data_IF_103423423383
#
_entry.id   IF_103423423383
#
_cell.length_a   1.000
_cell.length_b   1.000
_cell.length_c   1.000
_cell.angle_alpha   90.00
_cell.angle_beta   90.00
_cell.angle_gamma   90.00
#
_symmetry.space_group_name_H-M   'P 1'
#
loop_
_entity.id
_entity.type
_entity.pdbx_description
1 polymer ?
#
# COMPACT_ATOMS: atom_id res chain seq x y z
N UNK A 1 78.16 -19.93 -23.17
CA UNK A 1 77.66 -19.20 -24.01
C UNK A 1 75.92 -19.12 -24.02
N UNK A 2 74.97 -17.99 -24.09
CA UNK A 2 73.78 -17.64 -23.67
C UNK A 2 72.72 -18.12 -22.68
N UNK A 3 72.59 -17.92 -21.19
CA UNK A 3 71.67 -16.75 -21.42
C UNK A 3 70.28 -17.06 -21.38
N UNK A 4 69.72 -17.87 -20.61
CA UNK A 4 67.84 -18.68 -20.75
C UNK A 4 67.57 -18.34 -19.27
N UNK A 5 67.72 -17.22 -18.30
CA UNK A 5 66.82 -16.80 -17.05
C UNK A 5 66.18 -15.94 -17.94
N UNK A 6 64.95 -15.47 -17.14
CA UNK A 6 64.00 -14.32 -17.41
C UNK A 6 63.27 -14.23 -18.81
N UNK A 7 62.07 -14.58 -18.56
CA UNK A 7 60.61 -13.83 -18.91
C UNK A 7 59.43 -14.37 -18.73
N UNK A 8 59.04 -14.61 -17.64
CA UNK A 8 57.99 -14.96 -17.36
C UNK A 8 57.37 -14.32 -15.98
N UNK A 9 57.09 -13.17 -16.36
CA UNK A 9 56.61 -12.07 -15.40
C UNK A 9 56.63 -10.73 -16.38
N UNK A 10 55.79 -10.05 -16.36
CA UNK A 10 54.83 -9.01 -17.15
C UNK A 10 54.13 -9.36 -18.47
N UNK A 11 52.92 -10.33 -18.20
CA UNK A 11 51.82 -9.71 -19.10
C UNK A 11 50.48 -10.45 -18.65
N UNK A 12 50.27 -9.48 -17.37
CA UNK A 12 49.17 -9.55 -16.81
C UNK A 12 48.66 -8.23 -16.75
N UNK A 13 48.80 -6.98 -17.15
CA UNK A 13 48.65 -6.09 -17.02
C UNK A 13 47.83 -5.19 -18.20
N UNK A 14 47.22 -5.80 -19.22
CA UNK A 14 46.53 -4.97 -20.39
C UNK A 14 45.49 -6.29 -21.01
N UNK A 15 44.36 -5.73 -20.78
CA UNK A 15 43.16 -6.77 -21.63
C UNK A 15 42.16 -6.93 -20.14
N UNK A 16 42.40 -6.61 -19.09
CA UNK A 16 41.05 -6.60 -18.45
C UNK A 16 40.62 -5.57 -17.81
N UNK A 17 40.83 -4.21 -18.98
CA UNK A 17 39.73 -3.38 -18.83
C UNK A 17 38.14 -3.60 -18.91
N UNK A 18 37.90 -4.40 -17.88
CA UNK A 18 36.69 -4.23 -17.53
C UNK A 18 36.13 -2.70 -17.40
N UNK A 19 35.58 -2.45 -18.43
CA UNK A 19 34.88 -0.97 -17.70
C UNK A 19 33.97 -1.17 -16.60
N UNK A 20 34.79 -1.02 -15.22
CA UNK A 20 33.75 -0.62 -13.81
C UNK A 20 32.98 0.41 -14.13
N UNK A 21 31.76 0.30 -14.51
CA UNK A 21 30.76 1.12 -14.27
C UNK A 21 30.80 2.13 -13.30
N UNK A 22 31.42 2.94 -12.72
CA UNK A 22 31.43 2.80 -11.65
C UNK A 22 29.85 3.80 -11.09
N UNK A 23 29.28 3.40 -9.71
CA UNK A 23 28.41 3.78 -9.78
C UNK A 23 28.63 5.27 -8.81
N UNK A 24 27.92 6.37 -8.82
CA UNK A 24 28.20 8.30 -8.78
C UNK A 24 27.10 7.81 -7.64
N UNK A 25 27.32 7.83 -6.57
CA UNK A 25 26.20 8.31 -5.37
C UNK A 25 26.49 9.83 -5.46
N UNK A 26 24.84 10.02 -4.83
CA UNK A 26 24.37 11.30 -4.66
C UNK A 26 24.30 11.91 -3.42
N UNK A 27 25.60 12.59 -3.41
CA UNK A 27 25.83 13.02 -1.90
C UNK A 27 26.58 14.52 -1.93
N UNK A 28 26.38 15.32 -0.53
CA UNK A 28 27.10 16.38 -0.43
C UNK A 28 28.65 16.61 -0.63
N UNK A 29 29.00 17.82 -1.31
CA UNK A 29 30.34 17.63 -1.63
C UNK A 29 30.82 16.42 -2.77
N UNK A 30 29.34 15.97 -3.48
CA UNK A 30 30.05 15.22 -5.01
C UNK A 30 30.12 16.28 -5.79
N UNK A 31 31.08 16.62 -7.17
CA UNK A 31 31.21 17.13 -8.17
C UNK A 31 30.33 17.73 -8.51
N UNK A 32 29.11 16.60 -8.66
CA UNK A 32 27.54 17.17 -9.67
C UNK A 32 26.40 17.37 -8.77
N UNK A 33 26.88 17.83 -7.50
CA UNK A 33 25.88 18.07 -6.53
C UNK A 33 26.10 19.27 -6.01
N UNK A 34 25.41 20.16 -5.88
CA UNK A 34 24.97 21.39 -4.92
C UNK A 34 24.46 21.97 -3.79
N UNK A 35 24.66 22.27 -3.06
CA UNK A 35 23.47 22.38 -1.49
C UNK A 35 22.84 23.66 -1.92
N UNK A 36 22.05 24.18 -2.19
CA UNK A 36 21.09 25.18 -2.04
C UNK A 36 19.70 25.30 -0.92
N UNK A 37 20.24 25.77 0.00
CA UNK A 37 19.30 26.17 1.55
C UNK A 37 19.37 24.80 1.89
N UNK A 38 17.75 23.61 2.18
CA UNK A 38 17.53 22.55 2.45
C UNK A 38 17.46 21.95 0.78
N UNK A 39 17.78 22.30 -0.31
CA UNK A 39 17.75 20.99 -1.45
C UNK A 39 19.22 20.48 -1.78
N UNK A 40 19.30 19.55 -1.64
CA UNK A 40 20.66 18.84 -2.94
C UNK A 40 20.10 18.81 -4.39
N UNK A 41 20.61 19.45 -5.48
CA UNK A 41 20.56 19.77 -6.62
C UNK A 41 21.66 18.63 -7.45
N UNK A 42 21.72 18.30 -8.33
CA UNK A 42 22.47 17.20 -8.47
C UNK A 42 22.09 17.12 -10.55
N UNK A 43 23.11 17.32 -10.71
CA UNK A 43 23.07 17.34 -12.45
C UNK A 43 24.41 16.47 -12.84
N UNK A 44 23.95 15.59 -13.79
CA UNK A 44 24.56 14.39 -14.28
C UNK A 44 24.88 14.11 -15.90
N UNK A 45 24.74 15.34 -16.59
CA UNK A 45 24.25 15.31 -17.46
C UNK A 45 25.59 14.60 -18.78
N UNK A 46 26.63 15.11 -17.94
CA UNK A 46 28.07 14.33 -18.76
C UNK A 46 28.51 13.16 -18.23
N UNK A 47 27.34 12.52 -16.92
CA UNK A 47 27.91 10.93 -16.23
C UNK A 47 27.18 9.58 -17.01
N UNK A 48 28.06 8.85 -17.58
CA UNK A 48 27.56 7.87 -18.27
C UNK A 48 27.12 6.89 -17.09
N UNK A 49 27.45 6.05 -15.79
CA UNK A 49 27.50 5.72 -14.69
C UNK A 49 26.47 5.71 -14.13
N UNK A 50 25.57 4.78 -13.83
CA UNK A 50 24.95 4.46 -12.75
C UNK A 50 24.68 5.62 -11.47
N UNK A 51 23.52 6.71 -11.52
CA UNK A 51 23.06 7.27 -10.55
C UNK A 51 22.82 6.73 -9.25
N UNK A 52 23.21 7.01 -8.05
CA UNK A 52 22.39 6.18 -6.93
C UNK A 52 22.36 7.16 -5.93
N UNK A 53 20.70 7.08 -5.51
CA UNK A 53 20.52 7.34 -4.24
C UNK A 53 20.20 7.00 -2.82
N UNK A 54 21.26 6.84 -2.11
CA UNK A 54 21.21 5.78 -0.92
C UNK A 54 21.18 6.31 0.05
N UNK A 55 21.02 5.85 1.06
CA UNK A 55 21.04 6.72 2.85
C UNK A 55 22.51 7.42 3.12
N UNK A 56 23.27 6.85 2.70
CA UNK A 56 24.96 6.79 2.85
C UNK A 56 24.94 8.61 2.67
N UNK A 57 24.66 9.01 1.55
CA UNK A 57 24.61 9.92 0.68
C UNK A 57 23.93 11.44 1.35
N UNK A 58 22.21 10.90 1.66
CA UNK A 58 21.59 11.75 1.80
C UNK A 58 20.85 11.91 3.12
N UNK A 59 21.66 11.32 4.18
CA UNK A 59 20.63 11.22 5.54
C UNK A 59 21.13 11.94 6.31
N UNK A 60 21.85 13.48 5.42
CA UNK A 60 21.54 14.45 6.15
C UNK A 60 20.66 15.17 6.42
N UNK A 61 20.38 15.68 7.94
CA UNK A 61 18.64 16.17 7.95
C UNK A 61 18.93 17.32 8.03
N UNK A 62 19.64 17.99 7.43
CA UNK A 62 19.43 19.50 6.77
C UNK A 62 18.63 19.53 5.34
N UNK A 63 18.85 18.22 4.84
CA UNK A 63 18.46 18.11 3.23
C UNK A 63 17.01 17.59 3.43
N UNK A 64 15.84 18.25 3.19
CA UNK A 64 14.99 18.10 2.68
C UNK A 64 13.81 17.78 1.69
N UNK A 65 15.11 17.80 0.66
CA UNK A 65 14.75 17.63 -0.76
C UNK A 65 16.08 17.80 -1.77
N UNK A 66 16.37 16.47 -2.42
CA UNK A 66 17.00 15.90 -3.45
C UNK A 66 16.10 16.16 -4.84
N UNK A 67 17.23 16.91 -5.68
CA UNK A 67 16.42 17.31 -7.30
C UNK A 67 17.78 16.89 -8.47
N UNK A 68 17.39 15.97 -8.99
CA UNK A 68 18.15 15.69 -9.54
C UNK A 68 17.74 15.78 -11.29
N UNK A 69 18.98 15.76 -11.76
CA UNK A 69 18.58 15.85 -13.31
C UNK A 69 19.58 15.51 -14.27
N UNK A 70 18.91 14.90 -15.62
CA UNK A 70 19.84 14.71 -16.44
C UNK A 70 20.77 13.12 -16.62
N UNK A 71 20.26 12.23 -15.30
CA UNK A 71 20.96 11.31 -14.68
C UNK A 71 20.26 10.14 -16.50
N UNK A 72 21.12 9.11 -16.62
CA UNK A 72 21.13 8.38 -17.32
C UNK A 72 20.33 7.24 -16.97
N UNK A 73 20.99 6.63 -15.95
CA UNK A 73 20.44 5.21 -15.03
C UNK A 73 20.40 5.88 -13.81
N UNK A 74 19.42 6.08 -13.18
CA UNK A 74 18.85 5.98 -11.69
C UNK A 74 18.89 5.09 -10.63
N UNK A 75 19.40 4.43 -9.77
CA UNK A 75 19.32 4.03 -9.17
C UNK A 75 18.53 4.55 -7.13
N UNK A 76 17.29 3.95 -6.80
CA UNK A 76 16.80 4.61 -5.54
C UNK A 76 16.57 3.37 -4.80
N UNK A 77 17.26 3.61 -3.43
CA UNK A 77 17.25 2.95 -2.52
C UNK A 77 15.66 2.66 -1.85
N UNK A 78 15.18 1.55 -1.50
CA UNK A 78 14.37 1.80 -0.73
C UNK A 78 14.10 2.53 0.83
N UNK A 79 15.40 2.33 1.09
CA UNK A 79 15.69 2.79 2.49
C UNK A 79 15.73 4.72 2.64
N UNK A 80 15.88 5.30 1.53
CA UNK A 80 15.43 6.58 1.31
C UNK A 80 14.46 6.94 1.31
N UNK A 81 14.19 8.37 2.45
CA UNK A 81 12.63 8.78 3.03
C UNK A 81 12.89 10.29 3.03
N UNK A 82 13.35 10.68 1.54
CA UNK A 82 12.99 12.15 1.56
C UNK A 82 12.39 12.71 0.45
N UNK A 83 11.79 14.31 0.04
CA UNK A 83 11.54 14.40 -1.15
C UNK A 83 12.22 14.71 -2.16
N UNK A 84 11.72 13.69 -3.47
CA UNK A 84 12.58 14.06 -4.69
C UNK A 84 12.04 14.13 -5.54
N UNK A 85 12.89 14.75 -6.26
CA UNK A 85 12.85 15.88 -7.40
C UNK A 85 13.43 15.22 -8.75
N UNK A 86 12.89 14.56 -9.81
CA UNK A 86 13.56 13.98 -11.14
C UNK A 86 13.33 14.69 -12.29
N UNK A 87 14.36 15.09 -13.19
CA UNK A 87 14.28 15.78 -14.24
C UNK A 87 14.99 15.38 -15.57
N UNK A 88 14.41 14.90 -16.57
CA UNK A 88 15.11 14.42 -17.70
C UNK A 88 16.11 13.42 -17.65
N UNK A 89 15.44 12.07 -16.68
CA UNK A 89 16.03 10.91 -16.28
C UNK A 89 15.42 10.26 -17.71
N UNK A 90 17.06 9.56 -17.61
CA UNK A 90 16.17 8.33 -19.17
C UNK A 90 15.59 7.49 -18.51
N UNK A 91 16.02 6.73 -17.48
CA UNK A 91 15.44 5.16 -16.70
C UNK A 91 15.79 5.19 -14.83
N UNK A 92 14.69 5.53 -14.43
CA UNK A 92 14.65 5.39 -12.44
C UNK A 92 14.47 4.01 -12.33
N UNK A 93 15.20 3.63 -11.73
CA UNK A 93 14.79 1.89 -11.17
C UNK A 93 14.78 2.54 -9.76
N UNK A 94 13.48 2.29 -9.20
CA UNK A 94 13.07 2.56 -7.82
C UNK A 94 13.60 0.75 -7.27
N UNK A 95 14.29 0.96 -6.68
CA UNK A 95 14.93 -1.09 -5.66
C UNK A 95 13.56 -0.75 -5.03
N UNK A 96 12.71 -2.04 -5.19
CA UNK A 96 11.46 -3.04 -4.70
C UNK A 96 11.73 -4.08 -4.00
N UNK A 97 11.78 -3.82 -2.76
CA UNK A 97 11.78 -4.66 -1.49
C UNK A 97 10.41 -6.01 -1.82
N UNK A 98 11.64 -7.01 -2.81
CA UNK A 98 10.40 -8.50 -3.21
C UNK A 98 10.74 -9.50 -1.98
N UNK A 99 10.63 -8.80 -0.61
CA UNK A 99 9.81 -10.26 0.67
C UNK A 99 10.75 -11.16 0.96
N UNK A 100 12.15 -11.22 1.31
CA UNK A 100 12.70 -11.89 2.45
C UNK A 100 13.08 -11.38 3.53
N UNK A 101 14.04 -10.02 3.76
CA UNK A 101 14.43 -9.78 4.82
C UNK A 101 13.25 -9.31 5.78
N UNK A 102 12.17 -8.54 5.10
CA UNK A 102 11.16 -8.04 5.52
C UNK A 102 10.39 -8.78 6.42
N UNK A 103 10.39 -10.13 6.49
CA UNK A 103 9.99 -11.14 7.69
C UNK A 103 10.40 -10.98 9.00
N UNK A 104 11.58 -10.77 9.04
CA UNK A 104 12.16 -10.56 10.41
C UNK A 104 12.32 -9.55 11.33
N UNK A 105 12.57 -8.52 10.14
CA UNK A 105 12.08 -7.06 11.11
C UNK A 105 11.25 -6.81 10.40
N UNK A 106 10.21 -6.22 11.88
CA UNK A 106 8.90 -5.82 11.95
C UNK A 106 8.85 -4.10 11.15
N UNK A 107 9.38 -4.17 10.15
CA UNK A 107 9.55 -2.74 9.27
C UNK A 107 10.01 -2.78 8.02
N UNK A 108 8.48 -2.81 7.09
CA UNK A 108 8.85 -2.98 5.78
C UNK A 108 8.59 -1.40 5.04
N UNK A 109 9.31 -0.57 4.63
CA UNK A 109 8.75 0.59 4.10
C UNK A 109 8.06 1.67 4.00
N UNK A 110 6.97 1.36 4.87
CA UNK A 110 6.22 2.29 5.13
C UNK A 110 6.82 2.23 7.07
N UNK A 111 7.23 1.80 7.71
CA UNK A 111 8.33 1.44 9.17
C UNK A 111 9.34 2.14 9.07
N UNK A 112 10.26 2.27 7.91
CA UNK A 112 11.38 3.36 8.16
C UNK A 112 11.51 4.51 7.87
N UNK A 113 10.30 4.61 7.47
CA UNK A 113 10.31 6.69 7.72
C UNK A 113 9.18 7.02 8.93
N UNK A 114 9.08 6.52 9.37
CA UNK A 114 8.57 6.49 11.15
C UNK A 114 9.37 7.74 11.94
N UNK A 115 9.28 8.96 11.94
CA UNK A 115 9.81 9.81 12.15
C UNK A 115 10.08 11.15 11.14
N UNK A 116 9.84 11.26 10.23
CA UNK A 116 9.65 11.94 8.85
C UNK A 116 7.94 12.62 8.72
N UNK A 117 7.91 13.10 9.25
CA UNK A 117 6.31 13.95 8.40
C UNK A 117 5.34 13.34 7.03
N UNK A 118 5.27 11.72 7.25
CA UNK A 118 4.01 11.04 6.17
C UNK A 118 3.76 11.94 5.62
N UNK A 119 3.02 12.74 5.83
CA UNK A 119 2.04 13.40 5.30
C UNK A 119 2.11 14.59 4.05
N UNK A 120 3.67 14.74 4.00
CA UNK A 120 4.02 15.55 3.27
C UNK A 120 5.61 14.89 2.29
N UNK A 121 5.69 13.92 2.57
CA UNK A 121 6.82 13.34 1.25
C UNK A 121 6.35 13.28 0.14
N UNK A 122 7.23 13.79 -1.40
CA UNK A 122 6.50 14.37 -2.30
C UNK A 122 7.84 13.36 -3.15
N UNK A 123 7.26 13.01 -3.86
CA UNK A 123 7.80 12.41 -5.37
C UNK A 123 7.45 13.34 -6.54
N UNK A 124 8.18 13.98 -7.39
CA UNK A 124 8.07 14.36 -8.58
C UNK A 124 8.71 14.32 -10.05
N UNK A 125 8.64 14.01 -10.87
CA UNK A 125 9.14 13.55 -11.88
C UNK A 125 8.62 13.91 -13.68
N UNK A 126 9.46 14.62 -14.10
CA UNK A 126 9.48 15.79 -15.60
C UNK A 126 10.01 14.74 -16.64
N UNK A 127 9.56 14.41 -17.39
CA UNK A 127 10.55 14.00 -18.89
C UNK A 127 11.32 12.79 -18.31
N UNK A 128 10.80 11.75 -17.82
CA UNK A 128 11.51 11.00 -16.84
C UNK A 128 11.01 9.25 -17.03
N UNK A 129 11.43 8.51 -17.68
CA UNK A 129 11.22 6.84 -17.71
C UNK A 129 11.59 6.40 -16.29
N UNK A 130 10.47 5.60 -15.74
CA UNK A 130 10.03 5.07 -14.54
C UNK A 130 9.51 3.74 -14.64
N UNK A 131 10.48 2.76 -13.44
CA UNK A 131 10.27 1.23 -13.81
C UNK A 131 8.89 1.50 -12.31
N UNK A 132 9.34 1.80 -11.45
CA UNK A 132 8.39 1.76 -10.35
C UNK A 132 8.49 3.09 -9.24
N UNK A 133 7.55 3.53 -8.88
CA UNK A 133 7.76 4.82 -7.83
C UNK A 133 7.64 4.29 -6.43
N UNK A 134 8.64 5.54 -5.75
CA UNK A 134 8.98 5.11 -3.98
C UNK A 134 7.57 4.48 -3.44
N UNK A 135 7.78 3.33 -2.95
CA UNK A 135 6.73 3.24 -1.96
C UNK A 135 5.93 4.00 -1.08
N UNK A 136 6.89 4.95 -0.27
CA UNK A 136 6.50 5.96 0.65
C UNK A 136 6.26 7.36 0.20
N UNK A 137 5.99 7.39 -0.67
CA UNK A 137 5.52 8.72 -1.52
C UNK A 137 4.04 8.96 -1.10
N UNK A 138 3.60 9.72 -0.69
CA UNK A 138 2.38 10.88 -0.41
C UNK A 138 1.63 11.54 -1.09
N UNK A 139 2.52 12.62 -1.67
CA UNK A 139 2.18 13.12 -3.15
C UNK A 139 2.78 13.03 -3.93
N UNK A 140 2.20 12.84 -5.43
CA UNK A 140 2.85 12.47 -6.19
C UNK A 140 2.50 13.44 -7.72
N UNK A 141 4.15 13.21 -8.01
CA UNK A 141 3.54 14.27 -9.57
C UNK A 141 4.30 13.59 -10.76
N UNK A 142 3.81 13.78 -11.70
CA UNK A 142 4.50 12.96 -12.87
C UNK A 142 3.89 13.99 -14.21
N UNK A 143 4.45 14.60 -14.73
CA UNK A 143 4.55 15.15 -16.42
C UNK A 143 5.33 14.78 -17.34
N UNK A 144 4.63 13.91 -18.38
CA UNK A 144 5.73 13.80 -19.80
C UNK A 144 6.30 12.39 -19.24
N UNK A 145 5.62 11.63 -17.96
CA UNK A 145 7.04 10.45 -18.41
C UNK A 145 5.94 9.10 -19.01
N UNK A 146 7.11 8.00 -18.59
CA UNK A 146 6.49 6.98 -18.97
C UNK A 146 6.90 5.73 -18.05
N UNK A 147 5.79 5.22 -17.37
CA UNK A 147 5.90 4.43 -16.30
C UNK A 147 5.81 3.14 -16.51
N UNK A 148 6.21 1.96 -16.08
CA UNK A 148 5.74 0.36 -16.29
C UNK A 148 4.76 0.28 -15.18
N UNK A 149 4.59 0.51 -13.96
CA UNK A 149 3.94 0.26 -12.78
C UNK A 149 4.17 1.46 -12.13
N UNK A 150 2.45 1.76 -11.94
CA UNK A 150 2.33 2.92 -10.78
C UNK A 150 1.30 1.93 -9.57
N UNK A 151 1.97 1.19 -8.89
CA UNK A 151 1.68 -0.25 -8.18
C UNK A 151 1.86 0.51 -6.25
N UNK A 152 0.84 1.49 -5.72
CA UNK A 152 1.33 2.17 -4.57
C UNK A 152 -0.04 1.52 -3.76
N UNK A 153 1.02 1.44 -2.42
CA UNK A 153 0.64 0.70 -1.19
C UNK A 153 0.30 1.42 -0.31
N UNK A 154 0.74 2.43 -0.32
CA UNK A 154 0.73 3.90 0.89
C UNK A 154 -0.59 4.41 0.62
N UNK A 155 -1.14 5.30 1.82
CA UNK A 155 -2.14 6.10 1.37
C UNK A 155 -2.02 7.62 0.54
N UNK A 156 -2.54 7.83 -0.58
CA UNK A 156 -2.61 8.23 -1.45
C UNK A 156 -2.94 9.82 -1.14
N UNK A 157 -2.42 10.96 -1.03
CA UNK A 157 -2.70 12.20 -0.84
C UNK A 157 -2.66 12.95 -1.86
N UNK A 158 -2.09 13.21 -2.67
CA UNK A 158 -2.36 13.90 -4.14
C UNK A 158 -1.62 13.30 -4.96
N UNK A 159 -2.07 12.58 -6.06
CA UNK A 159 -2.02 12.08 -7.13
C UNK A 159 -2.25 13.10 -8.37
N UNK A 160 -1.22 14.00 -9.02
CA UNK A 160 -1.16 14.33 -10.19
C UNK A 160 -0.61 13.49 -11.66
N UNK A 161 -1.04 13.21 -12.15
CA UNK A 161 -0.56 12.59 -13.78
C UNK A 161 -0.73 13.67 -14.89
N UNK A 162 0.22 14.07 -15.78
CA UNK A 162 -0.18 14.73 -17.07
C UNK A 162 1.16 14.21 -18.00
N UNK A 163 0.73 14.46 -19.28
CA UNK A 163 0.96 13.99 -20.56
C UNK A 163 1.93 12.62 -20.21
N UNK A 164 1.45 11.79 -19.32
CA UNK A 164 2.18 10.88 -19.17
C UNK A 164 1.62 9.57 -20.02
N UNK A 165 2.63 8.07 -20.63
CA UNK A 165 2.13 6.96 -20.73
C UNK A 165 2.06 5.48 -19.31
N UNK A 166 1.50 5.21 -18.68
CA UNK A 166 1.63 4.31 -17.67
C UNK A 166 1.12 3.31 -18.17
N UNK A 167 1.84 2.01 -17.90
CA UNK A 167 1.36 0.76 -18.01
C UNK A 167 0.19 -0.32 -17.16
N UNK A 168 0.68 -0.05 -15.67
CA UNK A 168 -0.31 -0.30 -15.05
C UNK A 168 -0.36 0.66 -14.11
N UNK A 169 -1.44 0.88 -13.76
CA UNK A 169 -2.05 2.16 -12.40
C UNK A 169 -2.58 0.92 -11.70
N UNK A 170 -2.28 0.80 -10.25
CA UNK A 170 -2.69 -0.28 -9.03
C UNK A 170 -3.06 0.73 -7.62
N UNK A 171 -3.75 1.64 -7.35
CA UNK A 171 -3.73 1.82 -5.94
C UNK A 171 -4.43 1.25 -5.08
N UNK A 172 -3.63 0.37 -4.44
CA UNK A 172 -4.02 -0.52 -3.12
C UNK A 172 -5.13 -0.15 -2.41
N UNK A 173 -5.09 1.29 -1.88
CA UNK A 173 -6.23 1.66 -0.65
C UNK A 173 -6.96 2.60 -1.61
N UNK A 174 -8.00 3.04 -1.36
CA UNK A 174 -9.20 4.40 -1.94
C UNK A 174 -8.28 4.95 -1.39
N UNK A 175 -9.22 6.43 -2.84
CA UNK A 175 -9.03 7.58 -1.50
C UNK A 175 -9.94 8.09 -0.57
N UNK A 176 -9.21 8.85 0.35
CA UNK A 176 -9.82 9.36 1.72
C UNK A 176 -10.18 10.42 1.77
N UNK A 177 -10.70 11.04 2.32
CA UNK A 177 -11.53 12.87 3.00
C UNK A 177 -10.09 13.70 2.63
N UNK A 178 -10.04 14.46 2.17
CA UNK A 178 -8.74 15.64 1.52
C UNK A 178 -8.04 14.63 0.36
N UNK A 179 -8.09 13.90 0.17
CA UNK A 179 -7.22 13.05 -0.91
C UNK A 179 -7.91 13.46 -2.37
N UNK A 180 -6.99 13.58 -3.24
CA UNK A 180 -7.47 13.53 -4.56
C UNK A 180 -6.51 12.95 -5.71
N UNK A 181 -7.48 12.28 -6.90
CA UNK A 181 -6.18 12.06 -8.21
C UNK A 181 -6.56 12.82 -9.12
N UNK A 182 -5.60 13.47 -10.34
CA UNK A 182 -5.93 14.12 -10.91
C UNK A 182 -4.94 13.56 -12.34
N UNK A 183 -5.69 12.57 -13.60
CA UNK A 183 -4.76 12.43 -14.36
C UNK A 183 -5.19 13.10 -15.50
N UNK A 184 -4.28 13.76 -16.58
CA UNK A 184 -4.79 15.01 -17.78
C UNK A 184 -3.82 14.64 -18.80
N UNK A 185 -4.52 14.05 -19.84
CA UNK A 185 -3.32 14.05 -21.08
C UNK A 185 -2.95 12.67 -21.18
N UNK A 186 -3.45 12.07 -20.06
CA UNK A 186 -2.43 10.43 -20.04
C UNK A 186 -2.80 9.17 -20.69
N UNK A 187 -2.19 8.50 -21.14
CA UNK A 187 -2.78 7.12 -21.21
C UNK A 187 -2.36 5.90 -20.19
N UNK A 188 -3.46 5.21 -20.22
CA UNK A 188 -3.25 4.48 -19.13
C UNK A 188 -3.67 3.06 -19.75
N UNK A 189 -2.08 2.07 -19.80
CA UNK A 189 -2.92 0.83 -20.76
C UNK A 189 -3.77 -0.43 -19.66
N UNK A 190 -3.53 -0.47 -18.59
CA UNK A 190 -4.35 -1.13 -17.67
C UNK A 190 -4.76 -0.55 -16.38
N UNK A 191 -5.85 -0.30 -15.72
CA UNK A 191 -6.48 0.25 -14.45
C UNK A 191 -6.96 -0.83 -13.55
N UNK A 192 -5.87 -1.09 -12.95
CA UNK A 192 -6.13 -2.87 -12.27
C UNK A 192 -7.08 -1.77 -10.81
N UNK A 193 -6.94 -0.98 -9.99
CA UNK A 193 -7.32 -0.24 -9.14
C UNK A 193 -7.62 1.04 -8.72
N UNK A 194 -8.87 1.50 -8.84
CA UNK A 194 -8.80 3.16 -8.36
C UNK A 194 -9.56 3.32 -7.69
N UNK A 195 -9.82 3.51 -6.38
CA UNK A 195 -11.03 3.60 -5.54
C UNK A 195 -11.25 4.95 -4.87
N UNK A 196 -12.49 5.39 -4.51
CA UNK A 196 -12.78 6.75 -3.76
C UNK A 196 -13.91 6.38 -2.87
N UNK A 197 -13.33 6.87 -1.78
CA UNK A 197 -14.18 6.79 -0.77
C UNK A 197 -14.95 8.31 -0.44
N UNK A 198 -15.64 8.90 0.49
CA UNK A 198 -16.40 10.35 1.46
C UNK A 198 -15.12 11.29 1.32
N UNK A 199 -15.38 12.19 0.61
CA UNK A 199 -14.49 13.76 0.81
C UNK A 199 -13.51 13.35 -0.28
N UNK A 200 -13.28 12.44 -1.17
CA UNK A 200 -12.04 12.29 -1.84
C UNK A 200 -12.35 13.23 -3.20
N UNK A 201 -11.35 13.16 -4.27
CA UNK A 201 -12.10 13.46 -5.41
C UNK A 201 -11.02 12.86 -6.34
N UNK A 202 -11.48 12.54 -7.62
CA UNK A 202 -11.20 12.23 -8.79
C UNK A 202 -11.47 12.80 -10.26
N UNK A 203 -10.36 13.29 -10.90
CA UNK A 203 -10.65 13.96 -11.82
C UNK A 203 -10.06 12.93 -13.05
N UNK A 204 -10.33 12.72 -13.91
CA UNK A 204 -9.87 12.11 -15.60
C UNK A 204 -10.30 13.38 -16.84
N UNK A 205 -9.23 13.90 -17.04
CA UNK A 205 -9.37 15.02 -18.33
C UNK A 205 -8.46 14.29 -19.58
N UNK A 206 -9.21 14.53 -20.58
CA UNK A 206 -8.61 14.17 -22.00
C UNK A 206 -7.55 12.96 -21.66
N UNK A 207 -7.88 11.74 -20.89
CA UNK A 207 -7.40 10.69 -21.00
C UNK A 207 -7.84 9.45 -21.67
N UNK A 208 -6.71 8.44 -21.78
CA UNK A 208 -7.31 7.40 -22.02
C UNK A 208 -7.28 6.35 -21.16
N UNK A 209 -8.18 5.44 -21.13
CA UNK A 209 -7.52 3.86 -20.37
C UNK A 209 -8.05 2.90 -21.44
N UNK A 210 -6.89 1.83 -21.81
CA UNK A 210 -7.16 1.14 -22.75
C UNK A 210 -7.49 -0.68 -22.06
N UNK A 211 -7.68 -0.90 -20.69
CA UNK A 211 -8.28 -1.62 -19.80
C UNK A 211 -8.89 -1.73 -18.70
N UNK A 212 -9.85 -1.71 -18.35
CA UNK A 212 -10.19 -1.14 -17.10
C UNK A 212 -10.56 -3.12 -16.54
N UNK A 213 -10.02 -3.11 -15.49
CA UNK A 213 -10.05 -4.49 -14.97
C UNK A 213 -10.82 -4.62 -14.31
N UNK A 214 -11.25 -5.69 -13.66
CA UNK A 214 -12.79 -6.20 -12.69
C UNK A 214 -13.14 -5.06 -11.46
N UNK A 215 -13.73 -3.91 -10.83
CA UNK A 215 -13.42 -3.46 -9.91
C UNK A 215 -12.50 -2.37 -10.26
N UNK A 216 -12.10 -2.15 -11.17
CA UNK A 216 -10.85 -0.71 -11.66
C UNK A 216 -11.37 0.13 -10.87
N UNK A 217 -12.68 0.50 -11.40
CA UNK A 217 -13.24 1.48 -11.04
C UNK A 217 -14.30 1.09 -9.67
N UNK A 218 -13.87 2.32 -8.23
CA UNK A 218 -15.23 1.74 -7.38
C UNK A 218 -14.89 3.09 -6.66
N UNK A 219 -16.43 3.81 -6.64
CA UNK A 219 -16.67 5.32 -6.04
C UNK A 219 -17.80 4.79 -5.36
N UNK A 220 -17.23 4.68 -3.64
CA UNK A 220 -17.86 4.95 -2.75
C UNK A 220 -17.41 5.96 -1.82
N UNK A 221 -18.10 7.09 -2.59
CA UNK A 221 -18.51 8.51 -2.30
C UNK A 221 -17.66 9.56 -2.78
N UNK A 222 -17.47 10.80 -2.85
CA UNK A 222 -16.30 11.72 -3.04
C UNK A 222 -17.29 12.05 -4.57
N UNK A 223 -16.37 12.74 -5.02
CA UNK A 223 -16.41 13.49 -6.65
C UNK A 223 -15.17 13.03 -7.59
N UNK A 224 -16.11 12.60 -8.58
CA UNK A 224 -15.92 12.20 -9.61
C UNK A 224 -15.88 13.03 -11.11
N UNK A 225 -14.87 13.42 -11.90
CA UNK A 225 -15.09 13.89 -13.20
C UNK A 225 -14.69 13.40 -14.20
N UNK A 226 -15.32 13.06 -15.30
CA UNK A 226 -14.71 12.43 -16.75
C UNK A 226 -15.18 13.16 -17.36
N UNK A 227 -13.74 13.89 -18.21
CA UNK A 227 -13.96 15.10 -19.22
C UNK A 227 -13.22 14.36 -20.49
N UNK A 228 -13.81 14.35 -21.52
CA UNK A 228 -13.10 14.25 -23.00
C UNK A 228 -12.00 13.15 -22.80
N UNK A 229 -12.37 12.03 -21.58
CA UNK A 229 -12.01 11.01 -21.77
C UNK A 229 -12.26 9.69 -22.47
N UNK A 230 -11.67 8.74 -22.66
CA UNK A 230 -12.01 7.32 -23.31
C UNK A 230 -11.83 5.84 -22.46
N UNK A 231 -12.51 4.75 -22.46
CA UNK A 231 -12.29 3.69 -21.64
C UNK A 231 -12.40 2.58 -22.93
N UNK A 232 -11.24 1.53 -23.48
CA UNK A 232 -11.61 1.61 -24.55
C UNK A 232 -12.41 -0.04 -24.32
N UNK A 233 -11.40 -0.90 -23.18
CA UNK A 233 -11.89 -2.01 -23.04
C UNK A 233 -12.04 -1.85 -21.59
N UNK A 234 -13.74 -2.77 -21.14
CA UNK A 234 -13.90 -3.32 -19.54
C UNK A 234 -14.13 -4.77 -19.12
N UNK A 235 -13.73 -4.82 -18.36
CA UNK A 235 -13.62 -6.49 -17.78
C UNK A 235 -15.21 -6.17 -17.34
N UNK A 236 -15.64 -7.39 -16.72
CA UNK A 236 -16.89 -7.48 -15.89
C UNK A 236 -16.60 -6.96 -14.87
N UNK A 237 -17.92 -6.36 -14.60
CA UNK A 237 -17.85 -4.87 -13.30
C UNK A 237 -16.90 -4.14 -13.36
N UNK A 238 -16.34 -3.62 -14.18
CA UNK A 238 -14.99 -2.79 -14.12
C UNK A 238 -15.48 -1.36 -13.49
N UNK A 239 -16.85 -1.16 -13.74
CA UNK A 239 -17.39 0.65 -13.09
C UNK A 239 -18.32 0.15 -12.38
N UNK A 240 -17.73 0.47 -10.92
CA UNK A 240 -18.83 0.29 -9.58
C UNK A 240 -19.69 1.53 -8.96
N UNK A 241 -20.30 2.13 -8.87
CA UNK A 241 -21.14 2.98 -7.94
C UNK A 241 -21.77 2.77 -7.04
N UNK A 242 -21.17 3.51 -5.58
CA UNK A 242 -21.69 2.83 -4.12
C UNK A 242 -22.35 4.28 -3.76
N UNK A 243 -22.76 4.20 -2.54
CA UNK A 243 -23.82 5.31 -1.97
C UNK A 243 -22.84 6.86 -2.03
N UNK A 244 -23.52 7.93 -2.22
CA UNK A 244 -23.12 9.36 -1.89
C UNK A 244 -21.93 9.67 -2.68
N UNK A 245 -21.58 8.58 -3.88
CA UNK A 245 -20.65 9.38 -5.03
C UNK A 245 -21.05 10.46 -5.95
N UNK A 246 -20.86 11.40 -6.57
CA UNK A 246 -21.09 12.16 -7.43
C UNK A 246 -20.18 11.93 -8.92
N UNK A 247 -20.76 11.66 -9.31
CA UNK A 247 -20.17 11.26 -11.36
C UNK A 247 -20.73 12.30 -12.10
N UNK A 248 -19.51 12.80 -12.81
CA UNK A 248 -20.12 13.69 -13.62
C UNK A 248 -19.04 13.23 -15.05
N UNK A 249 -19.86 13.53 -16.26
CA UNK A 249 -19.84 12.80 -17.18
C UNK A 249 -19.59 14.30 -18.66
N UNK A 250 -18.88 14.18 -19.28
CA UNK A 250 -18.60 15.56 -20.65
C UNK A 250 -17.75 14.84 -21.85
N UNK A 251 -18.75 14.71 -22.62
CA UNK A 251 -17.57 14.67 -23.86
C UNK A 251 -16.78 13.28 -24.31
N UNK A 252 -17.16 12.11 -23.50
CA UNK A 252 -16.60 10.50 -23.17
C UNK A 252 -17.14 10.18 -24.68
N UNK A 253 -16.12 9.41 -24.57
CA UNK A 253 -15.96 8.67 -26.14
C UNK A 253 -16.02 6.84 -25.44
N UNK A 254 -16.64 5.87 -25.91
CA UNK A 254 -16.69 4.41 -25.38
C UNK A 254 -17.96 4.08 -24.88
N UNK A 255 -17.63 2.72 -24.65
CA UNK A 255 -19.25 2.06 -23.55
C UNK A 255 -19.05 1.59 -22.25
N UNK A 256 -19.53 2.40 -21.73
CA UNK A 256 -19.22 1.76 -19.97
C UNK A 256 -20.12 1.30 -19.56
N UNK A 257 -20.32 0.53 -18.54
CA UNK A 257 -21.17 -1.00 -18.39
C UNK A 257 -20.88 -0.51 -16.83
N UNK A 258 -22.30 0.72 -16.49
CA UNK A 258 -21.97 0.73 -15.04
C UNK A 258 -22.94 -0.42 -14.21
N UNK A 259 -21.99 -0.99 -13.14
CA UNK A 259 -23.03 -1.28 -12.32
C UNK A 259 -23.17 -1.19 -10.80
N UNK A 260 -24.61 -0.68 -10.22
CA UNK A 260 -24.61 -0.04 -9.05
C UNK A 260 -24.77 -0.89 -8.01
N UNK A 261 -23.80 -0.50 -7.13
CA UNK A 261 -23.46 -1.65 -5.86
C UNK A 261 -24.64 -0.94 -5.03
N UNK A 262 -25.49 -1.65 -5.06
CA UNK A 262 -26.80 -1.95 -4.19
C UNK A 262 -26.53 -2.47 -2.94
N UNK A 263 -26.00 -1.33 -1.94
CA UNK A 263 -25.77 -1.54 -0.43
C UNK A 263 -27.05 -2.15 0.31
N UNK A 264 -28.07 -2.15 -0.48
CA UNK A 264 -28.94 -2.85 0.19
C UNK A 264 -28.81 -4.33 -0.14
N UNK A 265 -27.61 -5.16 -0.37
CA UNK A 265 -27.18 -6.94 -0.58
C UNK A 265 -26.00 -7.21 -0.27
N UNK A 266 -25.57 -5.77 0.70
CA UNK A 266 -23.76 -6.33 1.81
C UNK A 266 -24.79 -6.27 3.29
N UNK A 267 -25.64 -5.39 3.18
CA UNK A 267 -26.70 -5.69 4.29
C UNK A 267 -26.88 -7.67 4.53
N UNK A 268 -26.04 -7.96 4.71
CA UNK A 268 -26.26 -8.96 5.49
C UNK A 268 -25.97 -8.76 6.94
N UNK A 269 -26.73 -8.62 7.83
CA UNK A 269 -26.77 -8.26 9.03
C UNK A 269 -26.31 -9.60 9.25
N UNK A 270 -24.60 -9.73 9.48
CA UNK A 270 -23.67 -10.26 10.23
C UNK A 270 -24.71 -9.92 11.86
N UNK A 271 -25.64 -10.93 11.95
CA UNK A 271 -26.62 -11.00 12.51
C UNK A 271 -25.76 -10.60 14.40
N UNK A 272 -26.19 -9.23 15.09
CA UNK A 272 -26.16 -9.08 16.01
C UNK A 272 -26.89 -10.12 17.23
N UNK A 273 -27.69 -10.98 16.38
CA UNK A 273 -28.27 -12.10 16.79
C UNK A 273 -27.28 -13.26 16.87
N UNK A 274 -26.11 -13.48 16.47
CA UNK A 274 -25.50 -14.51 16.21
C UNK A 274 -24.52 -14.54 17.67
N UNK A 275 -24.36 -13.52 18.60
CA UNK A 275 -24.14 -13.05 19.73
C UNK A 275 -24.86 -13.43 20.76
N UNK A 276 -26.12 -13.23 20.35
CA UNK A 276 -26.99 -13.28 21.34
C UNK A 276 -27.50 -15.36 21.09
N UNK A 277 -27.27 -15.99 20.06
CA UNK A 277 -27.30 -17.06 19.55
C UNK A 277 -26.72 -18.24 20.55
N UNK A 278 -24.95 -17.72 20.64
CA UNK A 278 -24.36 -18.05 20.67
C UNK A 278 -24.34 -17.64 22.67
N UNK A 279 -24.60 -16.79 23.10
CA UNK A 279 -24.98 -16.58 24.27
C UNK A 279 -26.43 -17.01 24.92
N UNK A 280 -27.28 -17.68 24.36
CA UNK A 280 -28.40 -18.72 24.48
C UNK A 280 -28.05 -20.15 24.24
N UNK A 281 -27.44 -20.54 23.65
CA UNK A 281 -26.77 -21.71 24.12
C UNK A 281 -25.68 -21.99 24.68
N UNK A 282 -25.07 -20.98 25.03
CA UNK A 282 -24.29 -21.61 26.28
C UNK A 282 -25.14 -21.44 27.79
N UNK A 283 -25.76 -20.14 28.15
CA UNK A 283 -26.44 -19.84 29.03
C UNK A 283 -27.64 -20.97 30.00
N UNK A 284 -28.58 -20.81 28.58
CA UNK A 284 -29.52 -22.05 29.04
C UNK A 284 -29.16 -23.46 29.46
N UNK A 285 -27.98 -23.68 29.01
CA UNK A 285 -27.65 -25.03 29.45
C UNK A 285 -26.75 -25.02 30.93
N UNK A 286 -26.14 -24.32 30.65
CA UNK A 286 -25.51 -23.85 32.02
C UNK A 286 -26.40 -23.46 33.37
N UNK A 287 -27.34 -22.14 32.80
CA UNK A 287 -28.52 -22.32 34.13
C UNK A 287 -29.24 -23.56 34.19
N UNK A 288 -29.48 -24.89 33.77
CA UNK A 288 -30.03 -26.16 33.78
C UNK A 288 -28.96 -26.97 34.24
N UNK A 289 -28.50 -27.04 34.40
CA UNK A 289 -26.86 -27.66 35.25
C UNK A 289 -26.95 -27.28 36.56
N UNK A 290 -26.52 -25.61 36.79
CA UNK A 290 -26.75 -24.94 37.73
C UNK A 290 -28.21 -24.97 38.67
N UNK A 291 -29.28 -25.24 38.24
CA UNK A 291 -30.73 -25.75 38.96
C UNK A 291 -30.77 -27.18 39.03
N UNK A 292 -30.37 -28.17 38.80
CA UNK A 292 -30.38 -29.09 38.77
C UNK A 292 -29.43 -29.67 39.66
N UNK A 293 -28.06 -29.02 39.78
CA UNK A 293 -27.28 -28.75 41.07
C UNK A 293 -28.11 -28.78 42.59
N UNK A 294 -28.63 -27.24 42.42
CA UNK A 294 -29.55 -26.76 43.50
C UNK A 294 -30.64 -28.20 43.90
N UNK A 295 -31.14 -28.25 43.12
CA UNK A 295 -32.16 -29.44 43.38
C UNK A 295 -31.23 -30.82 44.22
N UNK A 296 -30.71 -31.34 43.04
CA UNK A 296 -29.92 -32.49 43.97
C UNK A 296 -29.37 -32.22 45.19
N UNK A 297 -28.43 -30.99 45.67
CA UNK A 297 -28.07 -30.50 47.38
C UNK A 297 -29.47 -30.12 47.94
N UNK A 298 -30.80 -29.97 47.52
CA UNK A 298 -31.89 -29.89 48.31
C UNK A 298 -32.28 -31.51 48.31
N UNK A 299 -31.93 -32.03 47.68
CA UNK A 299 -32.60 -33.15 47.91
C UNK A 299 -31.69 -34.19 48.42
N UNK A 300 -30.23 -33.85 48.70
CA UNK A 300 -28.95 -34.38 49.60
C UNK A 300 -29.62 -33.91 51.10
N UNK A 301 -30.46 -32.75 51.44
CA UNK A 301 -30.62 -32.30 52.66
C UNK A 301 -31.62 -32.48 53.28
N UNK A 302 -32.42 -32.65 52.11
CA UNK A 302 -33.82 -33.22 52.56
C UNK A 302 -33.97 -35.05 52.94
N UNK A 303 -33.26 -35.64 52.60
CA UNK A 303 -32.63 -36.80 52.85
C UNK A 303 -31.82 -36.71 54.17
N UNK A 304 -30.72 -36.23 54.21
CA UNK A 304 -29.90 -36.16 55.37
C UNK A 304 -30.92 -35.52 56.40
N UNK A 305 -32.00 -34.65 56.38
CA UNK A 305 -32.87 -34.33 57.53
C UNK A 305 -33.85 -35.51 57.78
N UNK A 306 -34.22 -36.30 57.09
CA UNK A 306 -35.53 -37.73 56.93
C UNK A 306 -34.35 -38.83 58.24
N UNK A 307 -33.16 -38.88 57.40
CA UNK A 307 -32.53 -40.18 58.49
C UNK A 307 -32.26 -39.63 59.73
N UNK A 308 -32.69 -38.15 60.08
CA UNK A 308 -32.01 -37.84 61.66
C UNK A 308 -33.50 -37.56 62.43
N UNK A 309 -34.58 -37.74 61.08
CA UNK A 309 -35.99 -37.80 61.86
C UNK A 309 -36.43 -39.61 62.10
N UNK A 310 -35.68 -40.19 61.79
CA UNK A 310 -35.80 -41.85 61.45
C UNK A 310 -35.51 -42.93 62.56
N UNK A 311 -34.94 -41.81 63.69
CA UNK A 311 -34.32 -42.61 64.50
C UNK A 311 -34.30 -42.23 66.30
N UNK A 312 -36.03 -41.50 65.90
CA UNK A 312 -36.08 -40.95 67.28
C UNK A 312 -37.88 -41.60 67.92
N UNK A 313 -38.44 -42.63 67.24
CA UNK A 313 -39.42 -43.23 67.85
C UNK A 313 -39.66 -44.60 67.23
N UNK A 314 -39.01 -45.40 68.32
CA UNK A 314 -39.01 -47.01 68.56
C UNK A 314 -39.72 -47.11 70.08
N UNK A 315 -40.83 -46.31 70.66
CA UNK A 315 -41.36 -46.80 71.84
C UNK A 315 -42.26 -48.04 71.48
N UNK A 316 -42.00 -49.11 72.30
CA UNK A 316 -42.23 -50.18 72.37
C UNK A 316 -43.60 -49.80 73.73
N UNK A 317 -44.75 -50.30 73.05
CA UNK A 317 -45.83 -50.37 74.47
C UNK A 317 -46.28 -52.23 73.89
N UNK A 318 -45.67 -52.40 75.12
CA UNK A 318 -46.75 -53.78 75.69
C UNK A 318 -48.15 -53.45 76.12
N UNK A 319 -49.10 -54.21 75.29
CA UNK A 319 -50.52 -54.54 76.11
C UNK A 319 -50.28 -55.29 77.51
N UNK A 320 -51.09 -54.95 78.87
CA UNK A 320 -52.06 -55.78 79.45
C UNK A 320 -52.98 -55.98 78.98
N UNK A 321 -53.59 -57.29 79.14
CA UNK A 321 -55.02 -58.25 79.45
C UNK A 321 -56.24 -57.55 80.43
#
# INVERSE_FOLDING_TARGET
>A
MKVWHVVVVVVWCVCGGAVTGGVKEVAIGASECQMKNTELHCDYTDVEQTVRVSTVGVNDPTITRVVLSNARQLEVSVAVCINLTLQAVTQAQVAVDEGQECRERQSCVGDQCEGNNYDSLEFSATNTGLDHIPGWATKIHLDHCRATSLALKNHIQSLYVANSDIKVLDLANPLDEGSSAKLVSTNIHTLQRLHTGPGSRLELRQSTIDVLASQGLVFNGGHVELVSSAVVTVMDKGLALGSRATFHIRGFSGHIQIHVLDNNNEGGCKNSDDIYFWLFIVLVPLMTIILAALILVECVRKRRRSRYLGQSHSYVFHKPT
#
